data_IF_142592451024
#
_entry.id   IF_142592451024
#
_cell.length_a   1.000
_cell.length_b   1.000
_cell.length_c   1.000
_cell.angle_alpha   90.00
_cell.angle_beta   90.00
_cell.angle_gamma   90.00
#
_symmetry.space_group_name_H-M   'P 1'
#
loop_
_entity.id
_entity.type
_entity.pdbx_description
1 polymer ?
#
# COMPACT_ATOMS: atom_id res chain seq x y z
N UNK A 1 -6.20 -12.81 31.37
CA UNK A 1 -6.31 -11.37 31.18
C UNK A 1 -7.96 -11.32 30.57
N UNK A 2 -8.82 -10.52 31.13
CA UNK A 2 -10.28 -10.62 30.39
C UNK A 2 -10.47 -10.07 28.91
N UNK A 3 -11.39 -10.68 28.49
CA UNK A 3 -11.54 -10.39 26.90
C UNK A 3 -11.72 -8.97 26.50
N UNK A 4 -12.11 -7.81 27.69
CA UNK A 4 -12.30 -6.46 27.47
C UNK A 4 -11.09 -5.85 27.43
N UNK A 5 -10.26 -5.82 28.33
CA UNK A 5 -8.80 -5.59 28.70
C UNK A 5 -7.82 -5.75 27.43
N UNK A 6 -8.08 -7.00 26.87
CA UNK A 6 -7.21 -7.34 25.32
C UNK A 6 -7.93 -6.22 24.27
N UNK A 7 -9.13 -6.41 24.67
CA UNK A 7 -9.37 -5.30 22.87
C UNK A 7 -9.50 -3.94 23.55
N UNK A 8 -9.74 -3.11 24.84
CA UNK A 8 -9.41 -2.19 25.13
C UNK A 8 -7.65 -1.95 24.58
N UNK A 9 -6.84 -2.63 25.49
CA UNK A 9 -5.32 -2.31 24.43
C UNK A 9 -5.08 -2.48 23.63
N UNK A 10 -5.73 -3.06 22.77
CA UNK A 10 -5.48 -3.16 21.23
C UNK A 10 -6.04 -1.60 20.34
N UNK A 11 -7.13 -1.21 20.85
CA UNK A 11 -7.77 -0.38 20.26
C UNK A 11 -6.99 1.42 21.02
N UNK A 12 -6.47 1.10 21.87
CA UNK A 12 -5.32 1.93 22.16
C UNK A 12 -4.22 1.72 21.86
N UNK A 13 -3.57 0.72 21.02
CA UNK A 13 -2.50 0.69 20.24
C UNK A 13 -2.78 1.38 19.24
N UNK A 14 -4.19 1.01 18.16
CA UNK A 14 -4.22 1.31 17.05
C UNK A 14 -4.33 2.85 16.78
N UNK A 15 -5.00 3.59 17.96
CA UNK A 15 -5.08 5.26 17.72
C UNK A 15 -3.95 5.39 18.65
N UNK A 16 -2.88 4.98 19.03
CA UNK A 16 -0.95 5.42 19.45
C UNK A 16 -0.74 5.54 17.99
N UNK A 17 -0.58 4.03 17.49
CA UNK A 17 0.21 4.35 15.98
C UNK A 17 -0.35 5.28 14.90
N UNK A 18 -2.16 5.47 15.08
CA UNK A 18 -2.51 6.46 14.15
C UNK A 18 -2.21 7.78 14.57
N UNK A 19 -1.61 7.97 15.89
CA UNK A 19 -2.06 9.35 16.26
C UNK A 19 -0.21 9.71 15.84
N UNK A 20 0.73 8.63 15.80
CA UNK A 20 2.36 8.86 15.84
C UNK A 20 2.20 9.03 14.41
N UNK A 21 1.24 8.46 13.48
CA UNK A 21 1.80 8.30 11.97
C UNK A 21 1.54 9.99 11.40
N UNK A 22 0.29 10.38 12.19
CA UNK A 22 -0.12 11.78 11.42
C UNK A 22 0.95 12.54 12.30
N UNK A 23 1.61 12.77 13.45
CA UNK A 23 2.45 13.45 14.29
C UNK A 23 3.75 13.18 12.92
N UNK A 24 3.90 12.21 12.42
CA UNK A 24 5.43 11.92 11.39
C UNK A 24 5.00 12.51 10.41
N UNK A 25 3.56 12.50 9.97
CA UNK A 25 2.91 13.05 8.21
C UNK A 25 3.44 15.07 8.60
N UNK A 26 2.77 15.16 9.89
CA UNK A 26 2.76 16.43 10.26
C UNK A 26 4.65 17.28 10.16
N UNK A 27 5.31 16.64 10.61
CA UNK A 27 6.82 16.73 11.10
C UNK A 27 7.17 16.89 9.92
N UNK A 28 7.46 15.78 8.63
CA UNK A 28 7.72 16.27 6.89
C UNK A 28 7.30 17.20 6.68
N UNK A 29 6.21 17.73 6.47
CA UNK A 29 5.76 18.46 5.71
C UNK A 29 5.79 19.80 6.39
N UNK A 30 5.86 19.87 7.46
CA UNK A 30 6.72 21.42 8.45
C UNK A 30 8.01 21.33 8.10
N UNK A 31 8.62 20.23 7.75
CA UNK A 31 10.19 20.40 7.59
C UNK A 31 10.47 20.32 6.10
N UNK A 32 9.54 20.48 5.28
CA UNK A 32 10.20 20.24 4.04
C UNK A 32 10.98 21.55 3.08
N UNK A 33 11.54 22.60 3.81
CA UNK A 33 12.18 23.23 3.08
C UNK A 33 13.47 22.79 3.63
N UNK A 34 13.97 21.83 4.03
CA UNK A 34 15.49 21.51 4.27
C UNK A 34 15.28 19.67 3.28
N UNK A 35 14.40 19.48 3.21
CA UNK A 35 14.61 17.82 2.22
C UNK A 35 14.52 18.29 0.68
N UNK A 36 15.66 18.77 0.08
CA UNK A 36 16.46 19.15 -0.95
C UNK A 36 16.83 17.66 -1.33
N UNK A 37 16.66 16.90 -2.59
CA UNK A 37 16.76 15.61 -3.23
C UNK A 37 17.98 15.56 -3.33
N UNK A 38 18.85 15.59 -2.29
CA UNK A 38 20.11 15.34 -2.68
C UNK A 38 21.20 15.69 -1.32
N UNK A 39 20.28 15.86 -0.29
CA UNK A 39 21.47 16.25 0.60
C UNK A 39 22.03 14.74 1.87
N UNK A 40 22.45 13.62 1.73
CA UNK A 40 22.67 12.92 2.27
C UNK A 40 22.42 13.00 4.01
N UNK A 41 21.36 13.29 4.43
CA UNK A 41 20.82 13.41 5.88
C UNK A 41 21.16 11.57 6.66
N UNK A 42 21.91 11.33 7.21
CA UNK A 42 22.08 10.26 7.19
C UNK A 42 20.63 9.29 8.45
N UNK A 43 20.41 10.24 9.22
CA UNK A 43 18.84 9.97 10.03
C UNK A 43 18.12 9.31 8.55
N UNK A 44 18.34 10.37 7.46
CA UNK A 44 16.85 10.01 6.46
C UNK A 44 17.11 8.56 5.67
N UNK A 45 18.51 8.63 5.34
CA UNK A 45 18.66 7.35 4.68
C UNK A 45 18.83 5.53 5.66
N UNK A 46 18.91 6.18 6.95
CA UNK A 46 18.81 5.00 8.04
C UNK A 46 17.10 4.77 8.46
N UNK A 47 16.64 5.31 8.19
CA UNK A 47 14.98 4.96 8.23
C UNK A 47 14.58 4.84 7.37
N UNK A 48 14.77 5.05 5.84
CA UNK A 48 13.99 4.71 4.60
C UNK A 48 14.83 3.35 4.38
N UNK A 49 15.95 2.73 5.12
CA UNK A 49 16.66 1.88 4.73
C UNK A 49 15.64 0.62 5.86
N UNK A 50 15.39 0.97 6.93
CA UNK A 50 14.89 0.10 8.11
C UNK A 50 13.22 0.23 7.71
N UNK A 51 12.53 0.81 6.84
CA UNK A 51 11.48 1.24 6.27
C UNK A 51 10.98 -0.01 5.13
N UNK A 52 12.48 -0.17 4.26
CA UNK A 52 12.42 -0.79 3.05
C UNK A 52 12.25 -2.29 3.40
N UNK A 53 13.10 -2.45 4.72
CA UNK A 53 13.43 -3.81 4.94
C UNK A 53 11.74 -4.51 5.73
N UNK A 54 11.76 -3.65 6.79
CA UNK A 54 10.14 -3.66 7.24
C UNK A 54 9.42 -3.79 6.09
N UNK A 55 9.22 -3.08 5.17
CA UNK A 55 8.01 -3.31 3.89
C UNK A 55 8.52 -4.88 3.66
N UNK A 56 9.17 -5.37 3.12
CA UNK A 56 10.03 -6.64 2.33
C UNK A 56 9.59 -7.61 3.92
N UNK A 57 9.47 -7.56 4.75
CA UNK A 57 9.53 -8.55 5.51
C UNK A 57 7.71 -8.77 5.84
N UNK A 58 7.27 -7.67 5.97
CA UNK A 58 5.60 -7.79 5.70
C UNK A 58 5.29 -8.20 4.54
N UNK A 59 5.66 -7.82 3.38
CA UNK A 59 5.23 -8.23 2.12
C UNK A 59 5.07 -9.90 2.28
N UNK A 60 6.77 -9.76 2.17
CA UNK A 60 7.03 -11.64 2.81
C UNK A 60 5.60 -12.02 3.82
N UNK A 61 5.74 -11.76 4.36
CA UNK A 61 4.40 -12.50 5.25
C UNK A 61 3.30 -12.54 5.12
N UNK A 62 2.21 -11.67 4.52
CA UNK A 62 1.27 -11.40 3.47
C UNK A 62 1.61 -11.80 2.97
N UNK A 63 2.24 -12.62 1.93
CA UNK A 63 2.46 -13.29 0.23
C UNK A 63 2.34 -14.87 1.11
N UNK A 64 3.42 -15.01 2.21
CA UNK A 64 2.94 -16.29 2.72
C UNK A 64 1.86 -17.02 3.03
N UNK A 65 1.63 -16.46 4.08
CA UNK A 65 -0.15 -16.75 4.57
C UNK A 65 -0.88 -16.60 4.26
N UNK A 66 -0.48 -15.47 2.77
CA UNK A 66 -2.11 -15.46 1.73
C UNK A 66 -2.16 -16.43 1.13
N UNK A 67 -0.78 -16.72 -0.11
CA UNK A 67 -0.79 -17.56 -0.56
C UNK A 67 -1.56 -19.53 0.35
N UNK A 68 -0.62 -19.86 1.24
CA UNK A 68 -0.84 -21.32 1.95
C UNK A 68 -2.28 -21.39 2.40
N UNK A 69 -2.61 -19.54 2.90
CA UNK A 69 -4.23 -19.93 3.13
C UNK A 69 -5.34 -20.31 1.34
N UNK A 70 -5.10 -19.25 0.91
CA UNK A 70 -5.44 -19.80 -0.52
C UNK A 70 -5.14 -21.00 -0.93
N UNK A 71 -4.18 -21.59 -1.19
CA UNK A 71 -3.99 -22.96 -1.93
C UNK A 71 -4.71 -24.13 -1.16
N UNK A 72 -4.98 -24.08 0.60
CA UNK A 72 -5.15 -25.18 1.32
C UNK A 72 -7.15 -24.53 1.28
N UNK A 73 -7.35 -23.79 0.64
CA UNK A 73 -9.15 -23.73 0.80
C UNK A 73 -9.49 -23.25 -0.72
N UNK A 74 -8.79 -23.37 -1.71
CA UNK A 74 -8.91 -23.32 -3.24
C UNK A 74 -10.23 -23.93 -3.71
N UNK A 75 -10.41 -24.95 -3.24
CA UNK A 75 -12.08 -25.71 -3.80
C UNK A 75 -13.06 -25.37 -2.84
N UNK A 76 -13.02 -24.18 -1.64
CA UNK A 76 -14.05 -23.52 -0.93
C UNK A 76 -14.29 -22.30 -1.08
N UNK A 77 -13.77 -21.37 -1.85
CA UNK A 77 -13.07 -19.92 -1.72
C UNK A 77 -13.62 -19.61 -3.34
N UNK A 78 -14.32 -20.18 -3.92
CA UNK A 78 -15.72 -19.25 -5.03
C UNK A 78 -14.64 -17.99 -5.21
N UNK A 79 -15.19 -17.36 -4.14
CA UNK A 79 -15.45 -15.44 -4.21
C UNK A 79 -13.87 -14.71 -4.46
N UNK A 80 -12.74 -15.91 -3.59
CA UNK A 80 -11.53 -15.13 -3.55
C UNK A 80 -10.83 -15.56 -4.70
N UNK A 81 -11.21 -16.72 -5.83
CA UNK A 81 -10.73 -17.05 -6.64
C UNK A 81 -11.49 -16.11 -7.89
N UNK A 82 -12.58 -15.27 -7.46
CA UNK A 82 -12.94 -14.32 -8.43
C UNK A 82 -12.36 -13.28 -8.26
N UNK A 83 -12.36 -12.59 -7.06
CA UNK A 83 -11.20 -11.91 -6.42
C UNK A 83 -9.57 -11.64 -6.89
N UNK A 84 -9.48 -13.03 -7.06
CA UNK A 84 -7.91 -12.39 -7.81
C UNK A 84 -8.09 -12.46 -9.19
N UNK A 85 -8.70 -12.90 -10.10
CA UNK A 85 -8.70 -12.62 -11.03
C UNK A 85 -9.39 -11.36 -11.67
N UNK A 86 -10.11 -10.48 -11.29
CA UNK A 86 -10.60 -9.08 -11.14
C UNK A 86 -9.10 -8.26 -10.81
N UNK A 87 -8.83 -9.31 -9.59
CA UNK A 87 -7.11 -8.32 -9.09
C UNK A 87 -5.56 -8.00 -10.31
N UNK A 88 -6.06 -9.23 -11.47
CA UNK A 88 -5.08 -9.52 -12.21
C UNK A 88 -5.20 -8.92 -13.60
N UNK A 89 -6.92 -9.08 -13.66
CA UNK A 89 -7.13 -7.68 -14.76
C UNK A 89 -6.80 -6.87 -14.68
N UNK A 90 -6.99 -6.00 -13.41
CA UNK A 90 -6.65 -4.48 -12.59
C UNK A 90 -5.04 -4.69 -13.01
N UNK A 91 -4.40 -5.44 -12.84
CA UNK A 91 -2.91 -5.53 -12.86
C UNK A 91 -2.69 -4.90 -14.34
N UNK A 92 -3.43 -5.67 -15.68
CA UNK A 92 -2.73 -5.50 -16.87
C UNK A 92 -3.21 -4.56 -17.35
N UNK A 93 -4.53 -3.54 -17.30
CA UNK A 93 -5.28 -2.37 -17.66
C UNK A 93 -4.15 -1.37 -16.93
N UNK A 94 -3.51 -1.59 -15.25
CA UNK A 94 -2.39 -0.76 -14.92
C UNK A 94 -1.40 -0.52 -15.64
N UNK A 95 -0.66 -1.57 -15.99
CA UNK A 95 0.07 -2.03 -16.67
C UNK A 95 0.19 -1.24 -17.93
N UNK A 96 -1.18 -1.55 -18.55
CA UNK A 96 -1.25 -0.49 -20.02
C UNK A 96 -1.70 0.84 -20.01
N UNK A 97 -1.49 1.59 -18.58
CA UNK A 97 -1.79 2.96 -18.61
C UNK A 97 -0.48 3.73 -18.15
N UNK A 98 0.55 2.74 -17.33
CA UNK A 98 1.76 3.33 -17.32
C UNK A 98 2.81 3.43 -18.41
N UNK A 99 3.21 4.78 -18.47
CA UNK A 99 4.51 5.34 -19.34
C UNK A 99 5.57 4.47 -18.63
N UNK A 100 6.94 4.31 -18.83
CA UNK A 100 8.07 4.11 -18.40
C UNK A 100 8.89 5.26 -18.76
N UNK A 101 8.21 6.33 -19.50
CA UNK A 101 9.19 7.58 -19.39
C UNK A 101 9.86 7.97 -18.36
N UNK A 102 11.38 8.41 -18.78
CA UNK A 102 12.18 8.94 -17.53
C UNK A 102 12.61 10.11 -18.23
N UNK A 103 12.51 11.04 -16.83
CA UNK A 103 12.98 12.66 -17.00
C UNK A 103 14.78 11.63 -16.94
N UNK A 104 15.28 12.88 -17.43
CA UNK A 104 17.37 13.11 -17.68
C UNK A 104 17.75 12.99 -16.34
N UNK A 105 17.36 13.68 -15.76
CA UNK A 105 17.95 12.93 -13.93
C UNK A 105 17.44 11.42 -13.17
N UNK A 106 16.46 10.80 -13.52
CA UNK A 106 16.38 10.03 -13.51
C UNK A 106 17.35 8.30 -14.21
N UNK A 107 17.63 9.01 -15.34
CA UNK A 107 18.30 8.45 -16.51
C UNK A 107 20.13 8.40 -15.33
N UNK A 108 20.04 9.30 -15.12
CA UNK A 108 21.52 9.92 -14.78
C UNK A 108 22.00 9.21 -12.96
N UNK A 109 20.74 8.66 -12.52
CA UNK A 109 20.49 8.06 -11.35
C UNK A 109 20.47 6.29 -11.68
N UNK A 110 20.71 6.16 -12.94
CA UNK A 110 20.71 4.81 -12.72
C UNK A 110 19.09 3.70 -13.58
N UNK A 111 18.30 4.56 -13.07
CA UNK A 111 16.30 3.97 -13.42
C UNK A 111 16.26 3.32 -14.58
N UNK A 112 15.54 2.46 -14.81
CA UNK A 112 15.82 1.68 -15.90
C UNK A 112 14.34 2.10 -16.02
N UNK A 113 14.33 1.91 -17.45
CA UNK A 113 12.58 2.26 -18.20
C UNK A 113 11.61 1.16 -17.24
N UNK A 114 12.19 -0.09 -17.23
CA UNK A 114 11.03 -1.06 -16.58
C UNK A 114 10.60 -0.93 -14.91
N UNK A 115 11.60 -0.35 -14.27
CA UNK A 115 11.89 0.10 -13.05
C UNK A 115 10.49 1.22 -13.06
N UNK A 116 11.18 2.13 -13.77
CA UNK A 116 9.70 3.31 -13.46
C UNK A 116 8.64 2.68 -13.83
N UNK A 117 7.89 2.10 -15.64
CA UNK A 117 6.82 1.30 -15.64
C UNK A 117 6.23 0.93 -14.65
N UNK A 118 6.80 -0.19 -13.99
CA UNK A 118 6.56 -0.95 -12.94
C UNK A 118 6.19 -0.28 -11.85
N UNK A 119 6.67 0.80 -11.40
CA UNK A 119 6.34 2.08 -10.20
C UNK A 119 5.00 2.54 -11.01
N UNK A 120 4.92 3.06 -11.90
CA UNK A 120 3.55 3.87 -12.11
C UNK A 120 2.59 2.95 -12.16
N UNK A 121 2.62 1.86 -12.60
CA UNK A 121 1.84 0.87 -12.66
C UNK A 121 0.96 0.30 -11.72
N UNK A 122 2.04 0.23 -10.24
CA UNK A 122 1.60 0.37 -8.69
C UNK A 122 0.59 1.67 -8.31
N UNK A 123 1.08 3.05 -8.94
CA UNK A 123 0.52 3.99 -8.74
C UNK A 123 -0.79 4.02 -9.22
N UNK A 124 -1.47 3.53 -10.65
CA UNK A 124 -2.27 3.51 -11.09
C UNK A 124 -3.10 2.55 -11.05
N UNK A 125 -2.57 1.20 -10.18
CA UNK A 125 -3.31 0.29 -9.51
C UNK A 125 -4.18 0.98 -8.06
N UNK A 126 -3.25 1.28 -7.39
CA UNK A 126 -3.97 1.92 -6.16
C UNK A 126 -4.81 2.86 -6.32
N UNK A 127 -4.44 3.73 -7.03
CA UNK A 127 -5.74 4.71 -7.77
C UNK A 127 -7.30 3.81 -8.21
N UNK A 128 -6.90 3.46 -8.55
CA UNK A 128 -8.05 2.45 -9.85
C UNK A 128 -8.70 1.49 -8.20
N UNK A 129 -7.84 0.78 -7.69
CA UNK A 129 -8.61 0.04 -6.43
C UNK A 129 -9.53 1.28 -5.26
N UNK A 130 -8.68 2.50 -5.04
CA UNK A 130 -9.43 3.02 -4.71
C UNK A 130 -10.54 3.89 -5.02
N UNK A 131 -10.80 4.63 -6.33
CA UNK A 131 -12.02 4.68 -6.91
C UNK A 131 -13.12 3.53 -6.95
N UNK A 132 -12.77 2.27 -7.08
CA UNK A 132 -13.52 1.29 -6.98
C UNK A 132 -14.21 0.93 -5.64
N UNK A 133 -13.28 1.24 -4.65
CA UNK A 133 -13.82 1.19 -3.41
C UNK A 133 -14.64 2.14 -2.66
N UNK A 134 -14.44 3.48 -3.01
CA UNK A 134 -15.32 4.48 -3.08
C UNK A 134 -16.70 4.32 -3.55
N UNK A 135 -16.59 3.78 -4.70
CA UNK A 135 -17.94 3.74 -5.35
C UNK A 135 -18.56 2.54 -4.82
N UNK A 136 -18.05 1.46 -3.97
CA UNK A 136 -18.63 0.00 -3.89
C UNK A 136 -19.14 0.38 -2.26
N UNK A 137 -18.38 1.15 -1.36
CA UNK A 137 -18.89 1.69 0.16
C UNK A 137 -19.98 2.91 -0.30
N UNK A 138 -20.07 3.59 -1.68
CA UNK A 138 -21.60 4.55 -1.65
C UNK A 138 -22.32 3.79 -1.62
N UNK A 139 -22.36 2.68 -2.68
CA UNK A 139 -23.42 1.68 -3.51
C UNK A 139 -23.72 0.84 -2.18
N UNK A 140 -22.98 0.65 -1.34
CA UNK A 140 -23.46 0.16 0.43
C UNK A 140 -23.93 0.53 0.76
N UNK A 141 -23.84 2.22 1.34
CA UNK A 141 -24.65 2.98 2.50
C UNK A 141 -25.88 3.72 1.66
N UNK A 142 -26.01 3.94 0.06
CA UNK A 142 -27.17 3.73 -0.34
C UNK A 142 -28.31 2.58 -0.22
N UNK A 143 -27.71 1.10 -0.73
CA UNK A 143 -28.61 0.20 -0.24
C UNK A 143 -28.73 0.00 1.12
N UNK A 144 -28.18 0.11 2.22
CA UNK A 144 -29.04 0.52 3.71
C UNK A 144 -30.03 1.30 4.18
N UNK A 145 -30.07 2.48 3.47
CA UNK A 145 -31.07 3.14 3.20
C UNK A 145 -32.52 2.76 2.96
N UNK A 146 -32.43 2.22 1.84
CA UNK A 146 -33.45 1.81 0.95
C UNK A 146 -33.80 0.35 1.41
N UNK A 147 -33.40 -0.27 2.69
CA UNK A 147 -33.43 -1.75 2.93
C UNK A 147 -33.46 -1.78 4.63
#
# INVERSE_FOLDING_TARGET
>A
MSDKTAHLIGNVVKILVALLGVIFCALIIANNSEIEMGESHNYVSGALTISLIGMIVCVGIALLFGLVYFVKNIAKSKGMLIGLVVFAIMIVISYSMADGGLTQDWIGRGVTETASKLSGTGIYLTGILLAVTVIVALFSEVNKLFK
#
